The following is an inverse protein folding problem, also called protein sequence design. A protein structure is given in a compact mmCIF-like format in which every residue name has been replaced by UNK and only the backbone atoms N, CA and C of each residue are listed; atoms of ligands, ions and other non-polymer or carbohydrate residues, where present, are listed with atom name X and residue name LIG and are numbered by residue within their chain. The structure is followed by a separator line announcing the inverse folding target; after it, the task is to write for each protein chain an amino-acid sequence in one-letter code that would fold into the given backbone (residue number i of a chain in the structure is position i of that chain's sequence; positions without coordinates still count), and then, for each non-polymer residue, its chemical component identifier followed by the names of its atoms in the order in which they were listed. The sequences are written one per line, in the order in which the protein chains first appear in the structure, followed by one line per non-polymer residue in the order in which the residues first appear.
data_IF_894620060539
#
_entry.id   IF_894620060539
#
_cell.length_a   1.000
_cell.length_b   1.000
_cell.length_c   1.000
_cell.angle_alpha   90.00
_cell.angle_beta   90.00
_cell.angle_gamma   90.00
#
_symmetry.space_group_name_H-M   'P 1'
#
loop_
_entity.id
_entity.type
_entity.pdbx_description
1 polymer ?
#
# COMPACT_ATOMS: atom_id res chain seq x y z
N UNK A 1 -1.51 4.64 27.56
CA UNK A 1 -0.85 4.09 25.79
C UNK A 1 -1.06 2.84 26.19
N UNK A 2 -0.82 1.38 27.02
CA UNK A 2 -1.23 -0.06 26.39
C UNK A 2 -2.61 -0.33 25.65
N UNK A 3 -3.77 0.30 26.71
CA UNK A 3 -4.83 0.38 25.77
C UNK A 3 -5.15 0.79 24.04
N UNK A 4 -4.33 1.93 23.78
CA UNK A 4 -4.62 2.29 22.28
C UNK A 4 -3.92 1.69 21.75
N UNK A 5 -2.91 1.09 22.29
CA UNK A 5 -1.48 0.41 21.74
C UNK A 5 -2.40 -0.78 20.94
N UNK A 6 -2.82 -1.83 22.08
CA UNK A 6 -3.22 -3.04 21.96
C UNK A 6 -4.61 -2.75 20.96
N UNK A 7 -5.59 -2.25 20.89
CA UNK A 7 -6.36 -1.67 20.30
C UNK A 7 -6.29 -1.57 18.79
N UNK A 8 -5.34 -0.48 18.54
CA UNK A 8 -4.91 -0.07 17.61
C UNK A 8 -3.70 -1.22 16.78
N UNK A 9 -2.86 -1.57 17.26
CA UNK A 9 -2.54 -2.96 17.14
C UNK A 9 -2.96 -3.86 16.78
N UNK A 10 -4.35 -4.48 17.01
CA UNK A 10 -5.20 -5.96 17.10
C UNK A 10 -6.12 -5.28 15.66
N UNK A 11 -6.45 -4.06 15.96
CA UNK A 11 -7.31 -3.46 14.63
C UNK A 11 -6.69 -3.78 12.83
N UNK A 12 -5.40 -3.22 13.04
CA UNK A 12 -4.57 -3.04 12.36
C UNK A 12 -3.95 -4.87 11.78
N UNK A 13 -3.47 -5.28 12.57
CA UNK A 13 -3.48 -6.69 12.20
C UNK A 13 -4.50 -7.41 11.84
N UNK A 14 -5.88 -7.49 12.22
CA UNK A 14 -7.04 -7.53 11.71
C UNK A 14 -6.83 -7.46 10.20
N UNK A 15 -6.99 -6.07 9.95
CA UNK A 15 -7.31 -5.39 8.83
C UNK A 15 -5.90 -6.04 7.76
N UNK A 16 -4.79 -5.95 7.77
CA UNK A 16 -3.73 -6.40 7.58
C UNK A 16 -3.94 -8.27 6.79
N UNK A 17 -4.71 -8.82 7.98
CA UNK A 17 -4.79 -10.12 7.28
C UNK A 17 -5.92 -10.70 6.31
N UNK A 18 -6.57 -9.63 6.86
CA UNK A 18 -7.95 -9.75 5.89
C UNK A 18 -8.32 -9.55 4.56
N UNK A 19 -7.73 -7.77 4.58
CA UNK A 19 -8.22 -7.38 3.50
C UNK A 19 -7.00 -7.86 2.00
N UNK A 20 -6.00 -8.65 2.31
CA UNK A 20 -4.97 -9.40 1.28
C UNK A 20 -6.17 -10.40 0.61
N UNK A 21 -6.80 -10.89 1.70
CA UNK A 21 -7.49 -12.20 1.58
C UNK A 21 -8.69 -12.24 0.16
N UNK A 22 -9.09 -11.03 0.25
CA UNK A 22 -10.55 -10.68 -0.52
C UNK A 22 -9.72 -9.24 -1.38
N UNK A 23 -9.10 -8.94 -1.48
CA UNK A 23 -8.46 -7.52 -2.23
C UNK A 23 -6.58 -8.28 -3.08
N UNK A 24 -6.03 -9.02 -2.91
CA UNK A 24 -5.29 -9.58 -3.32
C UNK A 24 -3.88 -8.53 -2.76
N UNK A 25 -2.61 -9.11 -3.22
CA UNK A 25 -1.65 -8.77 -2.53
C UNK A 25 -1.45 -7.67 -2.93
N UNK A 26 -1.65 -7.08 -3.94
CA UNK A 26 -1.11 -6.01 -5.03
C UNK A 26 -1.79 -4.90 -4.48
N UNK A 27 -3.39 -5.10 -3.48
CA UNK A 27 -3.71 -3.75 -2.60
C UNK A 27 -2.87 -3.61 -1.34
N UNK A 28 -2.81 -4.82 -0.98
CA UNK A 28 -1.99 -4.86 0.46
C UNK A 28 -0.44 -3.78 0.23
N UNK A 29 0.22 -4.31 -1.01
CA UNK A 29 1.34 -3.17 -1.08
C UNK A 29 1.02 -1.69 -1.12
N UNK A 30 0.00 -1.43 -1.77
CA UNK A 30 0.00 -0.15 -1.95
C UNK A 30 -0.45 0.77 -1.20
N UNK A 31 -1.17 -0.04 0.03
CA UNK A 31 -1.23 0.69 1.40
C UNK A 31 -0.40 0.86 1.79
N UNK A 32 0.84 0.30 1.86
CA UNK A 32 2.12 0.69 2.37
C UNK A 32 2.61 1.98 2.11
N UNK A 33 2.56 1.82 0.48
CA UNK A 33 2.71 3.43 -0.02
C UNK A 33 2.09 4.47 0.48
N UNK A 34 0.78 4.10 0.44
CA UNK A 34 0.14 5.38 0.96
C UNK A 34 -0.05 5.64 2.23
N UNK A 35 0.20 4.73 3.15
CA UNK A 35 0.38 5.21 4.56
C UNK A 35 1.42 6.20 5.02
N UNK A 36 2.52 7.16 4.32
CA UNK A 36 3.51 7.68 4.28
C UNK A 36 3.03 9.29 3.98
N UNK A 37 1.90 9.02 3.30
CA UNK A 37 1.55 10.23 2.63
C UNK A 37 -0.37 10.35 3.75
N UNK A 38 -0.84 9.47 4.08
CA UNK A 38 -1.32 9.52 5.19
C UNK A 38 -1.51 10.51 5.84
N UNK A 39 -0.06 9.78 6.81
CA UNK A 39 0.72 10.46 8.00
C UNK A 39 1.03 11.88 7.92
N UNK A 40 1.68 11.89 6.95
CA UNK A 40 2.07 13.42 6.35
C UNK A 40 0.31 14.54 6.49
N UNK A 41 -0.30 14.32 5.87
CA UNK A 41 -1.66 14.79 5.40
C UNK A 41 -2.38 15.18 6.82
N UNK A 42 -2.48 14.04 7.72
CA UNK A 42 -2.59 13.87 9.08
C UNK A 42 -2.09 14.72 10.05
N UNK A 43 -0.70 14.94 9.95
CA UNK A 43 0.40 15.91 10.31
C UNK A 43 0.31 17.25 10.17
N UNK A 44 -0.07 17.41 9.33
CA UNK A 44 -0.30 19.12 8.34
C UNK A 44 -1.76 19.58 8.84
N UNK A 45 -2.91 18.35 8.78
CA UNK A 45 -4.21 18.86 9.50
C UNK A 45 -4.48 18.78 11.16
N UNK A 46 -3.85 17.98 10.97
CA UNK A 46 -4.21 17.57 12.62
C UNK A 46 -3.45 18.31 13.47
N UNK A 47 -2.08 18.16 13.57
CA UNK A 47 -1.20 19.03 14.40
C UNK A 47 -0.83 20.46 13.80
N UNK A 48 -1.04 20.77 12.90
CA UNK A 48 -0.68 21.98 11.70
C UNK A 48 0.67 22.60 11.70
N UNK A 49 1.70 20.96 11.66
CA UNK A 49 2.60 21.18 11.11
C UNK A 49 3.36 21.89 9.98
N UNK A 50 4.26 22.79 9.74
CA UNK A 50 4.31 23.38 9.09
C UNK A 50 4.98 22.80 7.65
N UNK A 51 4.60 22.99 6.44
CA UNK A 51 4.90 22.30 5.02
C UNK A 51 6.06 22.76 4.57
N UNK A 52 7.16 21.87 5.24
CA UNK A 52 8.70 22.00 4.76
C UNK A 52 8.85 21.25 3.38
N UNK A 53 9.80 21.33 3.38
CA UNK A 53 10.23 21.51 1.77
C UNK A 53 10.64 19.65 1.50
N UNK A 54 10.94 19.44 2.87
CA UNK A 54 11.11 17.43 2.67
C UNK A 54 9.82 17.17 2.48
N UNK A 55 8.63 17.40 3.23
CA UNK A 55 7.36 17.08 3.24
C UNK A 55 7.19 16.91 1.41
N UNK A 56 7.61 17.60 0.88
CA UNK A 56 6.99 17.82 -0.48
C UNK A 56 7.99 17.33 -1.39
N UNK A 57 9.67 16.98 -1.29
CA UNK A 57 10.29 15.67 -1.66
C UNK A 57 9.72 14.49 -1.14
N UNK A 58 9.63 14.39 -0.02
CA UNK A 58 9.22 12.98 0.07
C UNK A 58 7.68 12.57 -0.65
N UNK A 59 6.26 13.67 -0.93
CA UNK A 59 5.50 13.07 -1.22
C UNK A 59 5.78 13.16 -2.87
N UNK A 60 6.39 13.66 -3.20
CA UNK A 60 6.88 13.46 -4.52
C UNK A 60 7.57 12.12 -5.03
N UNK A 61 8.09 12.16 -4.13
CA UNK A 61 8.69 10.19 -4.05
C UNK A 61 7.83 9.50 -4.16
N UNK A 62 7.25 9.39 -2.88
CA UNK A 62 5.69 8.37 -2.81
C UNK A 62 5.02 8.56 -4.31
N UNK A 63 4.70 9.42 -4.74
CA UNK A 63 3.45 9.32 -5.98
C UNK A 63 4.35 8.87 -7.01
N UNK A 64 5.91 8.90 -7.12
CA UNK A 64 6.45 8.59 -8.12
C UNK A 64 6.64 7.11 -8.24
N UNK A 65 7.13 6.48 -6.66
CA UNK A 65 6.61 5.20 -6.42
C UNK A 65 5.30 4.74 -6.69
N UNK A 66 4.41 5.18 -6.60
CA UNK A 66 2.71 4.39 -6.55
C UNK A 66 2.63 4.29 -8.42
N UNK A 67 2.98 5.79 -8.98
CA UNK A 67 2.49 5.35 -10.55
C UNK A 67 3.67 4.16 -10.64
N UNK A 68 5.04 4.17 -10.49
CA UNK A 68 5.70 2.99 -10.99
C UNK A 68 4.73 1.91 -10.75
N UNK A 69 4.70 1.78 -9.43
CA UNK A 69 4.03 0.64 -9.08
C UNK A 69 2.72 0.27 -9.88
N UNK A 70 2.19 1.47 -10.26
CA UNK A 70 0.76 0.90 -11.18
C UNK A 70 0.83 0.37 -12.47
N UNK A 71 2.37 1.07 -13.24
CA UNK A 71 2.99 0.75 -14.51
C UNK A 71 3.45 -1.01 -14.88
N UNK A 72 4.25 -1.17 -13.80
CA UNK A 72 4.97 -2.48 -13.89
C UNK A 72 3.93 -3.86 -13.59
N UNK A 73 2.57 -3.23 -13.97
CA UNK A 73 1.59 -4.65 -14.46
C UNK A 73 1.84 -4.77 -15.76
N UNK A 74 2.96 -5.87 -16.03
CA UNK A 74 3.09 -6.61 -17.24
C UNK A 74 2.04 -7.81 -16.93
N UNK A 75 1.13 -8.04 -18.30
CA UNK A 75 0.34 -9.03 -18.11
C UNK A 75 0.93 -10.22 -17.85
N UNK A 76 0.26 -11.61 -16.90
CA UNK A 76 0.61 -12.23 -16.34
C UNK A 76 0.69 -13.40 -18.02
N UNK A 77 1.64 -14.33 -18.11
CA UNK A 77 1.71 -14.93 -19.10
C UNK A 77 0.43 -16.27 -18.56
N UNK A 78 -0.68 -16.15 -19.31
CA UNK A 78 -1.38 -17.30 -18.83
C UNK A 78 -0.47 -18.52 -20.16
N UNK A 79 0.46 -19.01 -19.09
CA UNK A 79 0.67 -20.35 -19.72
C UNK A 79 -0.34 -21.53 -20.27
N UNK A 80 -0.32 -21.25 -21.98
CA UNK A 80 -1.24 -21.98 -22.75
C UNK A 80 -0.87 -23.31 -22.28
N UNK A 81 -1.56 -24.02 -21.53
CA UNK A 81 -1.50 -25.45 -21.05
C UNK A 81 -1.96 -25.86 -22.39
N UNK A 82 -0.61 -25.92 -23.29
CA UNK A 82 -0.97 -27.10 -24.76
C UNK A 82 -1.33 -28.37 -24.21
N UNK A 83 -2.52 -29.32 -23.74
CA UNK A 83 -2.90 -30.25 -23.42
C UNK A 83 -2.96 -31.08 -24.82
N UNK A 84 -1.95 -31.22 -25.57
CA UNK A 84 -1.54 -32.04 -26.64
C UNK A 84 -1.50 -33.48 -25.95
N UNK A 85 -3.04 -34.77 -25.90
CA UNK A 85 -2.68 -35.53 -25.59
C UNK A 85 -2.59 -36.64 -26.19
N UNK A 86 -1.12 -37.64 -25.77
CA UNK A 86 -0.65 -38.21 -26.49
C UNK A 86 -1.37 -38.86 -27.42
N UNK A 87 -0.77 -39.14 -28.55
CA UNK A 87 -1.01 -40.24 -29.76
C UNK A 87 0.14 -40.49 -30.58
#
# INVERSE_FOLDING_TARGET
MLYLALINGVVCYVVWFAVPQSAGATLGALSLVVQPLVGALLGILLLGDPILATTIVGGACVLACLSLSGLSRAPAPHASVDTTPGT
#
